data_IF_999187700894
#
_entry.id   IF_999187700894
#
_cell.length_a   1.000
_cell.length_b   1.000
_cell.length_c   1.000
_cell.angle_alpha   90.00
_cell.angle_beta   90.00
_cell.angle_gamma   90.00
#
_symmetry.space_group_name_H-M   'P 1'
#
loop_
_entity.id
_entity.type
_entity.pdbx_description
1 polymer ?
#
# COMPACT_ATOMS: atom_id res chain seq x y z
N UNK A 1 -8.02 -8.18 9.50
CA UNK A 1 -6.67 -7.79 9.80
C UNK A 1 -6.49 -9.37 9.28
N UNK A 2 -5.64 -9.19 8.31
CA UNK A 2 -4.89 -10.72 8.19
C UNK A 2 -3.25 -10.40 8.92
N UNK A 3 -2.86 -12.01 8.91
CA UNK A 3 -1.37 -11.87 9.25
C UNK A 3 -0.91 -13.10 8.34
N UNK A 4 0.81 -12.55 8.19
CA UNK A 4 1.52 -13.43 7.74
C UNK A 4 3.47 -13.59 8.10
N UNK A 5 3.26 -14.70 8.03
CA UNK A 5 4.96 -15.03 8.48
C UNK A 5 5.88 -15.12 7.66
N UNK A 6 7.08 -14.07 7.50
CA UNK A 6 7.79 -13.96 6.76
C UNK A 6 9.34 -14.12 7.42
N UNK A 7 9.93 -15.31 7.09
CA UNK A 7 11.12 -15.50 7.30
C UNK A 7 11.43 -15.58 9.28
N UNK A 8 9.83 -15.88 9.71
CA UNK A 8 10.23 -16.26 11.21
C UNK A 8 9.31 -14.86 11.77
N UNK A 9 9.45 -13.51 10.76
CA UNK A 9 8.76 -12.60 11.73
C UNK A 9 7.31 -12.62 11.41
N UNK A 10 6.29 -12.26 12.03
CA UNK A 10 4.94 -12.18 11.60
C UNK A 10 4.54 -10.77 11.78
N UNK A 11 3.81 -10.46 10.61
CA UNK A 11 3.28 -9.05 10.15
C UNK A 11 2.25 -9.01 10.07
N UNK A 12 1.26 -7.83 10.88
CA UNK A 12 -0.10 -7.61 11.08
C UNK A 12 -0.76 -6.56 9.40
N UNK A 13 -1.13 -7.18 8.46
CA UNK A 13 -1.82 -6.38 7.52
C UNK A 13 -3.84 -5.68 7.86
N UNK A 14 -3.64 -4.65 8.07
CA UNK A 14 -4.90 -4.20 7.88
C UNK A 14 -5.36 -3.43 6.07
N UNK A 15 -6.97 -3.51 5.80
CA UNK A 15 -7.07 -3.33 4.82
C UNK A 15 -7.95 -2.39 4.81
N UNK A 16 -7.84 -1.23 4.63
CA UNK A 16 -9.09 -0.63 5.15
C UNK A 16 -9.82 0.61 3.76
N UNK A 17 -10.76 0.36 2.80
CA UNK A 17 -11.33 0.92 1.72
C UNK A 17 -11.03 2.55 2.43
N UNK A 18 -10.90 3.48 1.16
CA UNK A 18 -11.15 4.93 1.63
C UNK A 18 -11.30 5.65 -0.13
N UNK A 19 -12.52 6.55 0.55
CA UNK A 19 -13.13 7.20 -0.52
C UNK A 19 -12.42 8.92 -0.61
N UNK A 20 -11.95 9.47 -1.21
CA UNK A 20 -11.63 10.33 -1.19
C UNK A 20 -12.65 12.08 -2.16
N UNK A 21 -13.48 12.68 -1.89
CA UNK A 21 -13.60 13.45 -2.76
C UNK A 21 -13.81 14.65 -2.44
N UNK A 22 -13.15 15.31 -3.68
CA UNK A 22 -13.03 17.16 -3.61
C UNK A 22 -13.99 17.87 -4.49
N UNK A 23 -13.95 19.05 -4.77
CA UNK A 23 -14.59 19.99 -5.61
C UNK A 23 -16.18 19.43 -5.89
N UNK A 24 -17.19 19.84 -5.03
CA UNK A 24 -18.13 19.32 -5.20
C UNK A 24 -19.01 20.14 -5.86
N UNK A 25 -19.98 20.77 -7.24
CA UNK A 25 -20.60 21.14 -7.77
C UNK A 25 -21.55 21.39 -6.96
N UNK A 26 -22.52 22.33 -7.77
CA UNK A 26 -24.01 22.75 -7.23
C UNK A 26 -25.12 21.72 -7.38
N UNK A 27 -25.07 20.86 -7.70
CA UNK A 27 -25.36 19.66 -8.37
C UNK A 27 -25.46 18.57 -7.92
N UNK A 28 -24.11 18.59 -6.99
CA UNK A 28 -23.57 17.96 -5.63
C UNK A 28 -23.04 16.73 -6.80
N UNK A 29 -22.59 16.95 -7.29
CA UNK A 29 -21.60 15.80 -8.24
C UNK A 29 -19.79 16.30 -8.14
N UNK A 30 -18.99 15.84 -7.31
CA UNK A 30 -17.88 15.97 -7.01
C UNK A 30 -16.95 15.73 -8.34
N UNK A 31 -15.89 17.00 -8.81
CA UNK A 31 -14.85 17.09 -9.93
C UNK A 31 -14.15 15.63 -9.46
N UNK A 32 -13.37 15.36 -8.35
CA UNK A 32 -12.49 14.71 -7.76
C UNK A 32 -13.15 13.49 -6.95
N UNK A 33 -12.81 12.34 -7.76
CA UNK A 33 -13.99 11.10 -6.76
C UNK A 33 -12.62 10.11 -7.22
N UNK A 34 -11.55 9.79 -5.74
CA UNK A 34 -10.87 8.53 -5.68
C UNK A 34 -11.49 7.59 -4.97
N UNK A 35 -11.47 6.27 -5.17
CA UNK A 35 -11.20 5.44 -4.26
C UNK A 35 -10.10 4.34 -4.15
N UNK A 36 -9.92 3.52 -3.33
CA UNK A 36 -9.22 2.16 -3.51
C UNK A 36 -8.87 1.90 -1.59
N UNK A 37 -8.06 1.47 -1.54
CA UNK A 37 -8.03 0.64 -0.30
C UNK A 37 -6.16 1.31 0.48
N UNK A 38 -6.51 1.57 1.30
CA UNK A 38 -5.36 1.96 2.64
C UNK A 38 -5.08 0.44 3.07
N UNK A 39 -3.66 0.61 3.41
CA UNK A 39 -2.73 -0.77 3.89
C UNK A 39 -1.93 -0.17 4.69
N UNK A 40 -1.91 -1.16 6.15
CA UNK A 40 -1.02 -0.92 7.29
C UNK A 40 -0.48 -2.09 7.21
N UNK A 41 0.75 -2.46 7.27
CA UNK A 41 2.21 -3.35 7.42
C UNK A 41 2.37 -3.25 8.65
N UNK A 42 2.17 -3.87 9.60
CA UNK A 42 2.34 -3.59 11.27
C UNK A 42 3.57 -4.77 11.14
N UNK A 43 4.77 -4.49 11.74
CA UNK A 43 5.59 -5.31 12.44
C UNK A 43 5.97 -4.90 13.92
N UNK A 44 6.94 -5.72 14.65
CA UNK A 44 7.07 -5.26 15.76
C UNK A 44 8.45 -3.83 16.17
N UNK A 45 8.60 -3.23 14.89
CA UNK A 45 9.25 -2.22 14.64
C UNK A 45 8.68 -0.82 14.06
N UNK A 46 8.20 -1.19 12.86
CA UNK A 46 7.47 -0.02 12.74
C UNK A 46 6.07 -0.22 12.14
N UNK A 47 5.11 0.94 11.80
CA UNK A 47 4.04 0.63 10.71
C UNK A 47 4.28 1.07 8.98
N UNK A 48 4.28 0.65 8.37
CA UNK A 48 4.57 0.67 6.60
C UNK A 48 2.93 0.78 6.37
N UNK A 49 3.07 2.10 5.64
CA UNK A 49 1.36 2.66 4.75
C UNK A 49 1.84 2.55 4.02
N UNK A 50 0.70 1.98 2.69
CA UNK A 50 0.80 1.75 1.53
C UNK A 50 -1.01 2.64 1.19
N UNK A 51 -1.27 2.55 -0.31
CA UNK A 51 -2.18 3.15 -0.60
C UNK A 51 -2.29 2.40 -2.12
N UNK A 52 -3.22 1.19 -2.28
CA UNK A 52 -4.06 0.90 -4.04
C UNK A 52 -5.21 2.02 -4.40
N UNK A 53 -5.08 2.39 -5.31
CA UNK A 53 -6.74 3.10 -5.89
C UNK A 53 -7.08 1.87 -7.36
N UNK A 54 -8.46 1.68 -6.69
CA UNK A 54 -9.64 0.76 -7.31
C UNK A 54 -9.37 0.39 -8.97
N UNK A 55 -8.61 1.26 -9.94
CA UNK A 55 -8.07 1.75 -11.37
C UNK A 55 -6.50 1.56 -11.60
N UNK A 56 -5.96 1.24 -10.23
CA UNK A 56 -4.70 1.25 -10.92
C UNK A 56 -3.84 -0.11 -10.17
N UNK A 57 -2.81 -0.63 -11.17
CA UNK A 57 -2.07 -1.79 -10.99
C UNK A 57 -1.16 -1.57 -9.97
N UNK A 58 -0.80 -0.16 -9.09
CA UNK A 58 0.40 0.48 -8.44
C UNK A 58 -0.01 0.44 -7.10
N UNK A 59 1.15 0.18 -6.49
CA UNK A 59 0.69 0.20 -4.29
C UNK A 59 2.02 1.23 -4.38
N UNK A 60 1.45 2.58 -3.73
CA UNK A 60 2.25 3.67 -3.28
C UNK A 60 2.73 3.71 -1.98
N UNK A 61 3.81 3.23 -1.01
CA UNK A 61 4.18 3.08 0.03
C UNK A 61 4.29 4.70 0.37
N UNK A 62 4.31 4.61 1.82
CA UNK A 62 4.11 6.75 2.15
C UNK A 62 5.72 6.49 2.47
N UNK A 63 6.70 5.44 3.08
CA UNK A 63 8.17 5.68 3.32
C UNK A 63 8.61 4.33 2.89
N UNK A 64 9.88 4.33 2.55
CA UNK A 64 10.53 3.33 2.31
C UNK A 64 11.16 1.87 2.95
N UNK A 65 9.91 1.15 2.68
CA UNK A 65 9.59 -0.31 3.00
C UNK A 65 10.71 -1.31 3.05
N UNK A 66 11.66 -0.85 1.87
CA UNK A 66 12.68 -1.69 1.95
C UNK A 66 13.61 -1.37 3.27
N UNK A 67 13.87 -0.26 4.21
CA UNK A 67 14.55 0.04 5.15
C UNK A 67 14.15 -0.56 6.59
N UNK A 68 12.50 -0.79 6.26
CA UNK A 68 11.38 -1.38 7.53
C UNK A 68 11.71 -2.53 7.58
N UNK A 69 11.56 -3.06 6.32
CA UNK A 69 11.35 -4.53 6.50
C UNK A 69 13.25 -5.90 6.19
N UNK A 70 13.69 -4.75 5.64
CA UNK A 70 14.98 -5.29 4.55
C UNK A 70 14.70 -6.70 3.94
N UNK A 71 15.26 -7.37 3.73
CA UNK A 71 15.11 -8.90 3.01
C UNK A 71 13.61 -9.19 3.13
N UNK A 72 12.85 -8.91 3.98
CA UNK A 72 11.56 -9.40 4.02
C UNK A 72 10.60 -9.18 3.34
N UNK A 73 11.05 -7.80 2.68
CA UNK A 73 10.26 -7.04 1.79
C UNK A 73 9.95 -7.63 0.66
N UNK A 74 10.70 -8.52 -0.09
CA UNK A 74 10.44 -9.24 -1.46
C UNK A 74 9.77 -10.17 -1.28
N UNK A 75 9.22 -10.90 -0.08
CA UNK A 75 8.21 -11.83 0.55
C UNK A 75 7.13 -10.79 0.70
N UNK A 76 7.20 -9.77 0.46
CA UNK A 76 6.09 -9.23 1.17
C UNK A 76 5.23 -8.30 -0.43
N UNK A 77 6.21 -8.03 -1.29
CA UNK A 77 5.51 -7.81 -2.65
C UNK A 77 4.96 -9.35 -3.08
N UNK A 78 5.30 -10.29 -3.31
CA UNK A 78 5.00 -11.80 -4.22
C UNK A 78 3.42 -11.41 -2.91
N UNK A 79 3.25 -11.46 -1.31
CA UNK A 79 2.06 -11.65 -0.77
C UNK A 79 1.13 -10.27 -1.35
N UNK A 80 1.27 -9.21 -1.64
CA UNK A 80 0.68 -8.00 -2.13
C UNK A 80 0.47 -8.06 -3.36
N UNK A 81 0.94 -9.09 -4.63
CA UNK A 81 0.60 -9.25 -6.16
C UNK A 81 -0.33 -9.79 -5.79
N UNK A 82 -0.24 -11.22 -5.04
CA UNK A 82 -1.14 -11.98 -4.67
C UNK A 82 -2.47 -11.78 -4.22
N UNK A 83 -2.46 -10.91 -3.26
CA UNK A 83 -3.55 -10.05 -2.37
C UNK A 83 -4.49 -9.36 -3.16
N UNK A 84 -3.86 -8.43 -3.69
CA UNK A 84 -4.33 -7.48 -4.15
C UNK A 84 -4.23 -7.08 -5.69
N UNK A 85 -3.82 -8.03 -6.24
CA UNK A 85 -3.79 -8.15 -8.18
C UNK A 85 -2.59 -6.70 -8.19
N UNK A 86 -1.92 -6.12 -7.77
CA UNK A 86 -1.19 -5.09 -8.46
C UNK A 86 0.61 -5.88 -8.50
N UNK A 87 0.93 -4.63 -9.60
CA UNK A 87 2.33 -5.51 -10.14
C UNK A 87 3.64 -4.38 -10.10
N UNK A 88 3.10 -3.03 -9.87
CA UNK A 88 3.96 -2.32 -9.83
C UNK A 88 4.30 -1.22 -8.56
N UNK A 89 5.30 -0.73 -7.77
CA UNK A 89 5.53 -0.56 -6.43
C UNK A 89 6.20 1.22 -6.78
N UNK A 90 5.08 1.90 -5.81
CA UNK A 90 6.10 2.84 -5.86
C UNK A 90 6.76 3.29 -4.66
N UNK A 91 7.46 3.30 -4.53
CA UNK A 91 8.53 3.63 -3.34
C UNK A 91 9.17 4.72 -2.98
N UNK A 92 9.20 5.54 -2.31
CA UNK A 92 10.28 6.59 -1.70
C UNK A 92 10.83 6.51 -1.37
N UNK A 93 12.41 7.14 -2.54
CA UNK A 93 14.12 7.34 -1.94
C UNK A 93 14.55 6.06 -2.99
N UNK A 94 13.85 5.24 -3.64
CA UNK A 94 14.28 4.39 -4.36
C UNK A 94 14.86 5.09 -5.70
N UNK A 95 16.13 4.74 -5.90
CA UNK A 95 16.53 5.56 -7.22
C UNK A 95 16.94 4.23 -8.04
N UNK A 96 15.94 5.26 -9.42
CA UNK A 96 16.70 4.67 -10.81
C UNK A 96 17.31 3.86 -11.00
N UNK A 97 17.76 2.52 -11.45
CA UNK A 97 18.93 2.01 -11.72
C UNK A 97 18.93 2.91 -13.02
N UNK A 98 20.69 4.09 -12.85
CA UNK A 98 21.08 4.73 -14.34
C UNK A 98 21.21 3.60 -15.65
#
# INVERSE_FOLDING_TARGET
MKSINVNGNIYHIESVPFEDKSEQDEEGYYEYFYKGVNLSFHSDKEIIKARIYDEEEIIYFLKNPSLAFGKDFEAIKVYIIKEYDVNKFKIPGEKKPI
#
